data_IF_320720912457
#
_entry.id   IF_320720912457
#
_cell.length_a   1.000
_cell.length_b   1.000
_cell.length_c   1.000
_cell.angle_alpha   90.00
_cell.angle_beta   90.00
_cell.angle_gamma   90.00
#
_symmetry.space_group_name_H-M   'P 1'
#
loop_
_entity.id
_entity.type
_entity.pdbx_description
1 polymer ?
#
# COMPACT_ATOMS: atom_id res chain seq x y z
N UNK A 1 7.51 -28.03 -14.91
CA UNK A 1 7.17 -27.35 -13.28
C UNK A 1 8.42 -26.46 -13.15
N UNK A 2 8.84 -25.56 -13.69
CA UNK A 2 10.37 -24.98 -13.32
C UNK A 2 10.51 -23.53 -12.91
N UNK A 3 8.59 -22.50 -13.39
CA UNK A 3 9.17 -21.50 -13.06
C UNK A 3 8.47 -21.03 -12.11
N UNK A 4 7.99 -21.85 -11.25
CA UNK A 4 7.44 -21.41 -9.87
C UNK A 4 8.71 -21.46 -8.32
N UNK A 5 10.01 -22.33 -9.03
CA UNK A 5 11.03 -22.46 -8.33
C UNK A 5 11.81 -20.68 -8.82
N UNK A 6 12.22 -20.57 -10.00
CA UNK A 6 13.22 -19.30 -10.06
C UNK A 6 11.92 -18.31 -9.71
N UNK A 7 11.04 -17.97 -9.98
CA UNK A 7 9.90 -17.06 -8.92
C UNK A 7 10.46 -16.79 -7.16
N UNK A 8 10.44 -17.67 -7.04
CA UNK A 8 11.06 -18.04 -5.44
C UNK A 8 12.34 -17.59 -4.99
N UNK A 9 13.20 -17.90 -6.23
CA UNK A 9 14.85 -17.60 -5.70
C UNK A 9 15.17 -16.12 -5.48
N UNK A 10 14.06 -15.42 -6.38
CA UNK A 10 14.44 -13.78 -6.91
C UNK A 10 13.02 -13.05 -5.66
N UNK A 11 12.54 -13.54 -4.94
CA UNK A 11 11.71 -12.92 -3.81
C UNK A 11 12.60 -12.04 -3.12
N UNK A 12 12.38 -11.00 -3.29
CA UNK A 12 13.23 -10.04 -2.15
C UNK A 12 12.44 -10.73 -0.98
N UNK A 13 13.39 -10.58 0.50
CA UNK A 13 12.88 -11.18 1.96
C UNK A 13 13.04 -9.69 2.28
N UNK A 14 11.87 -9.65 2.79
CA UNK A 14 11.89 -8.70 4.00
C UNK A 14 12.84 -8.62 4.96
N UNK A 15 13.05 -7.41 5.80
CA UNK A 15 14.30 -7.13 6.73
C UNK A 15 13.49 -6.93 7.92
N UNK A 16 12.13 -6.97 7.91
CA UNK A 16 11.14 -7.62 8.75
C UNK A 16 11.60 -8.60 9.71
N UNK A 17 11.19 -8.30 11.24
CA UNK A 17 12.04 -9.48 11.76
C UNK A 17 10.23 -10.09 12.79
N UNK A 18 10.43 -11.09 13.46
CA UNK A 18 9.52 -11.36 14.65
C UNK A 18 9.55 -10.27 15.75
N UNK A 19 8.51 -10.06 16.28
CA UNK A 19 8.08 -9.16 17.28
C UNK A 19 7.91 -7.43 16.93
N UNK A 20 9.05 -6.92 15.92
CA UNK A 20 8.88 -5.53 15.40
C UNK A 20 7.44 -5.06 15.06
N UNK A 21 7.59 -3.86 15.53
CA UNK A 21 7.04 -3.09 15.36
C UNK A 21 6.38 -2.81 13.68
N UNK A 22 5.62 -2.06 13.13
CA UNK A 22 4.79 -2.22 12.01
C UNK A 22 3.62 -1.59 11.44
N UNK A 23 3.59 -0.65 10.61
CA UNK A 23 2.59 0.05 10.02
C UNK A 23 1.79 -0.51 8.64
N UNK A 24 0.77 -0.70 8.15
CA UNK A 24 0.36 -0.98 7.13
C UNK A 24 -0.34 -0.63 6.48
N UNK A 25 -0.23 -0.65 5.16
CA UNK A 25 -0.49 0.18 3.85
C UNK A 25 -1.97 0.10 4.04
N UNK A 26 -2.87 0.78 4.04
CA UNK A 26 -4.04 1.16 3.71
C UNK A 26 -4.65 0.50 2.37
N UNK A 27 -5.52 -0.47 1.88
CA UNK A 27 -6.18 -0.60 1.14
C UNK A 27 -6.99 0.60 0.14
N UNK A 28 -7.42 1.06 0.46
CA UNK A 28 -8.16 2.32 -0.11
C UNK A 28 -7.73 3.70 0.76
N UNK A 29 -6.84 4.62 -0.15
CA UNK A 29 -6.57 6.13 0.94
C UNK A 29 -6.84 7.25 -0.04
N UNK A 30 -7.60 8.11 0.55
CA UNK A 30 -8.29 9.66 -0.12
C UNK A 30 -6.54 10.07 -0.75
N UNK A 31 -6.71 10.97 -1.73
CA UNK A 31 -5.15 11.54 -1.86
C UNK A 31 -4.26 12.11 -0.99
N UNK A 32 -5.42 12.89 -0.07
CA UNK A 32 -5.04 13.78 1.19
C UNK A 32 -4.93 12.69 2.54
N UNK A 33 -5.04 11.31 2.28
CA UNK A 33 -4.75 10.42 3.83
C UNK A 33 -3.22 10.13 3.74
N UNK A 34 -2.99 9.87 4.89
CA UNK A 34 -1.92 8.76 5.19
C UNK A 34 -1.55 7.49 4.41
N UNK A 35 -0.85 7.03 3.83
CA UNK A 35 -0.87 5.65 3.28
C UNK A 35 -1.12 4.41 3.95
N UNK A 36 -0.57 5.26 5.07
CA UNK A 36 -0.64 4.00 6.35
C UNK A 36 -1.82 4.26 7.73
N UNK A 37 -1.69 3.08 7.93
CA UNK A 37 -2.20 3.27 9.33
C UNK A 37 -1.89 3.71 10.25
N UNK A 38 -2.27 4.55 11.29
CA UNK A 38 -1.31 5.21 12.23
C UNK A 38 -1.13 4.23 13.22
N UNK A 39 -2.06 3.23 13.71
CA UNK A 39 -1.77 2.05 14.82
C UNK A 39 -0.56 1.31 14.26
N UNK A 40 0.52 0.98 14.74
CA UNK A 40 1.79 0.55 14.90
C UNK A 40 0.98 -1.06 15.18
N UNK A 41 1.32 -2.04 14.51
CA UNK A 41 0.90 -4.07 14.77
C UNK A 41 2.18 -4.64 15.15
N UNK A 42 1.88 -5.36 15.93
CA UNK A 42 3.54 -6.11 16.19
C UNK A 42 3.44 -8.12 15.60
N UNK A 43 4.63 -7.66 14.86
CA UNK A 43 4.84 -9.18 13.97
C UNK A 43 5.01 -10.24 14.90
N UNK A 44 4.08 -10.93 14.61
CA UNK A 44 3.35 -12.36 15.17
C UNK A 44 4.39 -13.86 14.68
N UNK A 45 3.83 -13.66 12.73
CA UNK A 45 4.43 -14.52 12.12
C UNK A 45 4.95 -14.43 11.05
N UNK A 46 5.62 -14.79 10.31
CA UNK A 46 6.60 -14.55 9.23
C UNK A 46 6.80 -15.93 8.03
N UNK A 47 5.99 -15.84 7.15
CA UNK A 47 5.88 -17.47 6.34
C UNK A 47 6.25 -17.19 4.78
N UNK A 48 7.68 -17.09 4.46
CA UNK A 48 8.42 -16.52 3.70
C UNK A 48 8.24 -15.06 3.29
N UNK A 49 7.38 -14.54 2.00
CA UNK A 49 6.84 -12.97 1.32
C UNK A 49 5.43 -12.78 2.80
N UNK A 50 5.01 -13.73 3.34
CA UNK A 50 3.71 -13.40 3.84
C UNK A 50 3.94 -13.38 5.48
N UNK A 51 3.23 -12.09 6.29
CA UNK A 51 3.80 -11.17 7.01
C UNK A 51 2.46 -11.56 7.88
N UNK A 52 2.46 -11.62 9.33
CA UNK A 52 1.07 -11.60 9.86
C UNK A 52 1.33 -10.76 10.97
N UNK A 53 1.08 -9.49 11.58
CA UNK A 53 0.89 -8.46 12.47
C UNK A 53 -0.21 -8.79 13.44
N UNK A 54 -0.77 -8.17 14.61
CA UNK A 54 -1.35 -7.82 15.37
C UNK A 54 -1.13 -6.96 16.81
N UNK A 55 -2.68 -6.70 16.92
CA UNK A 55 -2.69 -5.66 17.60
C UNK A 55 -3.72 -5.95 18.39
N UNK A 56 -4.00 -6.17 19.85
CA UNK A 56 -5.11 -6.70 20.86
C UNK A 56 -5.77 -7.94 19.48
N UNK A 57 -7.09 -7.26 19.32
CA UNK A 57 -8.41 -8.11 18.87
C UNK A 57 -8.28 -7.96 17.35
N UNK A 58 -7.24 -7.50 16.77
CA UNK A 58 -7.35 -7.23 15.36
C UNK A 58 -5.71 -7.97 14.89
N UNK A 59 -6.31 -8.34 13.45
CA UNK A 59 -4.82 -9.10 13.28
C UNK A 59 -4.87 -8.75 11.68
N UNK A 60 -3.67 -8.78 10.86
CA UNK A 60 -3.42 -8.45 9.38
C UNK A 60 -2.45 -9.50 8.56
N UNK A 61 -2.47 -10.48 7.31
CA UNK A 61 -1.85 -11.34 6.82
C UNK A 61 -1.80 -10.97 5.39
N UNK A 62 -0.62 -10.01 5.70
CA UNK A 62 -0.04 -9.38 3.84
C UNK A 62 0.77 -9.77 3.30
N UNK A 63 1.53 -9.12 2.33
CA UNK A 63 3.05 -9.62 2.04
C UNK A 63 3.97 -8.38 2.41
N UNK A 64 5.31 -8.34 2.79
CA UNK A 64 5.89 -7.82 3.15
C UNK A 64 6.18 -6.51 2.70
N UNK A 65 5.78 -5.87 1.30
CA UNK A 65 5.63 -4.80 0.94
C UNK A 65 4.47 -4.07 1.15
N UNK A 66 3.48 -4.27 2.36
CA UNK A 66 2.55 -3.71 2.57
C UNK A 66 2.52 -2.93 4.46
N UNK A 67 4.07 -3.82 4.98
CA UNK A 67 4.56 -3.39 5.97
C UNK A 67 5.48 -2.04 5.88
N UNK A 68 5.44 -1.10 6.97
CA UNK A 68 6.62 -0.16 7.09
C UNK A 68 7.29 -0.27 8.38
N UNK A 69 8.33 -0.37 8.41
CA UNK A 69 8.93 -0.70 10.12
C UNK A 69 8.70 0.76 10.57
N UNK A 70 8.37 0.17 11.91
CA UNK A 70 7.83 1.54 13.17
C UNK A 70 8.96 1.61 14.25
N UNK A 71 9.22 2.95 14.25
CA UNK A 71 10.22 3.11 15.16
C UNK A 71 9.92 4.06 16.19
N UNK A 72 9.08 3.98 17.25
CA UNK A 72 9.29 4.35 18.48
C UNK A 72 10.53 5.52 18.65
N UNK A 73 10.38 6.61 19.04
CA UNK A 73 11.03 7.59 18.94
C UNK A 73 12.03 7.43 20.43
N UNK A 74 11.88 6.86 21.27
CA UNK A 74 12.26 5.89 22.67
C UNK A 74 13.40 5.12 22.34
N UNK A 75 13.41 4.39 21.24
CA UNK A 75 14.60 3.62 20.86
C UNK A 75 15.84 4.28 19.92
N UNK A 76 15.80 5.68 20.17
CA UNK A 76 17.07 5.99 19.43
C UNK A 76 18.33 6.20 19.88
N UNK A 77 18.57 5.48 21.63
CA UNK A 77 19.54 4.94 21.91
C UNK A 77 20.88 4.21 21.83
N UNK A 78 20.56 2.95 20.64
CA UNK A 78 21.23 1.60 20.54
C UNK A 78 21.46 2.01 19.10
N UNK A 79 22.90 1.80 18.97
CA UNK A 79 23.19 1.57 17.10
C UNK A 79 22.68 2.09 16.13
N UNK A 80 23.00 2.38 14.79
CA UNK A 80 23.00 2.68 13.82
C UNK A 80 22.96 1.51 12.95
N UNK A 81 22.00 0.58 13.22
CA UNK A 81 21.77 -0.39 12.56
C UNK A 81 22.35 -0.41 11.10
N UNK A 82 23.08 -0.94 9.49
CA UNK A 82 23.72 -0.31 8.48
C UNK A 82 22.00 -0.75 7.34
N UNK A 83 21.46 0.15 8.05
CA UNK A 83 20.26 1.03 6.55
C UNK A 83 20.75 0.49 5.73
N UNK A 84 20.17 -0.78 5.11
CA UNK A 84 21.00 -0.72 3.99
C UNK A 84 21.04 0.41 2.32
N UNK A 85 21.98 0.38 1.94
CA UNK A 85 22.48 1.97 1.66
C UNK A 85 21.90 2.02 0.45
N UNK A 86 20.98 2.97 0.83
CA UNK A 86 20.41 3.65 -0.96
C UNK A 86 21.92 4.82 -1.10
N UNK A 87 22.75 4.79 -1.95
CA UNK A 87 23.82 4.91 -1.93
C UNK A 87 23.69 6.35 -2.90
N UNK A 88 23.65 7.15 -2.04
CA UNK A 88 23.35 8.92 -2.99
C UNK A 88 24.60 8.57 -3.52
N UNK A 89 24.19 9.02 -5.12
CA UNK A 89 25.77 9.26 -6.04
C UNK A 89 26.57 10.13 -5.60
N UNK A 90 27.89 10.02 -5.29
CA UNK A 90 28.68 10.52 -4.75
C UNK A 90 29.22 11.42 -6.19
N UNK A 91 28.82 12.87 -5.49
CA UNK A 91 29.52 14.05 -6.59
C UNK A 91 30.40 13.89 -6.44
N UNK A 92 31.44 13.34 -7.45
CA UNK A 92 32.94 13.54 -7.39
C UNK A 92 33.16 15.07 -8.26
N UNK A 93 33.62 15.65 -7.82
CA UNK A 93 34.12 17.11 -8.14
C UNK A 93 34.96 17.28 -9.38
N UNK A 94 34.54 17.03 -10.56
CA UNK A 94 35.66 17.16 -11.71
C UNK A 94 35.35 17.70 -12.86
N UNK A 95 35.41 18.75 -13.30
CA UNK A 95 36.37 19.40 -14.53
C UNK A 95 34.93 19.81 -15.53
N UNK A 96 35.01 20.95 -16.09
CA UNK A 96 34.98 21.70 -18.02
C UNK A 96 34.07 21.02 -18.64
N UNK A 97 33.44 22.30 -18.78
CA UNK A 97 32.55 22.59 -20.30
C UNK A 97 31.25 21.53 -20.79
N UNK A 98 30.53 22.00 -21.17
CA UNK A 98 30.35 22.93 -21.72
C UNK A 98 28.44 23.57 -22.30
N UNK A 99 28.63 25.03 -22.07
CA UNK A 99 27.06 25.38 -22.78
C UNK A 99 26.10 25.01 -23.40
N UNK A 100 24.89 24.56 -23.22
CA UNK A 100 24.41 24.10 -24.10
C UNK A 100 22.62 24.88 -23.43
N UNK A 101 22.73 26.04 -23.76
CA UNK A 101 21.39 26.99 -23.70
C UNK A 101 20.34 25.86 -24.80
N UNK A 102 19.15 25.28 -23.98
CA UNK A 102 18.16 24.87 -24.96
C UNK A 102 16.89 25.18 -24.03
N UNK A 103 16.64 26.44 -24.13
CA UNK A 103 15.36 27.36 -24.40
C UNK A 103 14.31 26.29 -25.00
N UNK A 104 13.42 26.18 -24.61
CA UNK A 104 11.99 25.63 -25.06
C UNK A 104 10.43 27.10 -24.67
N UNK A 105 11.01 27.34 -25.84
CA UNK A 105 9.96 28.53 -26.01
C UNK A 105 8.11 27.63 -26.02
N UNK A 106 7.66 28.63 -25.66
CA UNK A 106 6.14 28.01 -25.45
C UNK A 106 5.45 27.50 -26.52
N UNK A 107 4.27 26.24 -26.37
CA UNK A 107 2.68 26.44 -27.08
C UNK A 107 1.55 26.53 -25.92
N UNK A 108 1.39 27.66 -26.02
CA UNK A 108 -0.10 27.63 -25.33
C UNK A 108 -1.28 27.82 -27.25
N UNK A 109 -1.61 26.89 -27.80
CA UNK A 109 -3.26 27.02 -26.84
C UNK A 109 -4.01 26.51 -28.15
N UNK A 110 -5.13 25.75 -27.39
CA UNK A 110 -6.61 25.65 -27.89
C UNK A 110 -7.79 24.54 -27.30
N UNK A 111 -8.70 24.66 -26.03
CA UNK A 111 -9.82 25.38 -26.53
C UNK A 111 -10.34 24.22 -27.16
N UNK A 112 -11.21 23.41 -26.93
CA UNK A 112 -12.23 22.62 -27.39
C UNK A 112 -13.30 22.26 -26.52
N UNK A 113 -13.81 23.39 -26.57
CA UNK A 113 -16.02 23.37 -26.14
C UNK A 113 -16.36 22.12 -27.07
N UNK A 114 -17.17 21.26 -25.96
CA UNK A 114 -18.61 20.34 -26.71
C UNK A 114 -18.72 19.71 -25.83
N UNK A 115 -19.67 19.34 -25.19
CA UNK A 115 -21.17 19.66 -25.52
C UNK A 115 -22.12 18.71 -24.35
N UNK A 116 -22.90 18.94 -23.77
CA UNK A 116 -23.89 18.56 -22.46
C UNK A 116 -24.41 17.83 -23.72
N UNK A 117 -24.84 16.72 -23.20
CA UNK A 117 -25.70 15.09 -23.50
C UNK A 117 -26.35 14.19 -22.16
N UNK A 118 -26.91 14.39 -21.82
CA UNK A 118 -27.76 12.89 -21.49
C UNK A 118 -28.20 13.07 -19.51
N UNK A 119 -28.83 13.96 -19.59
CA UNK A 119 -29.79 13.42 -18.33
C UNK A 119 -30.54 12.07 -18.54
N UNK A 120 -30.45 10.93 -18.12
CA UNK A 120 -31.28 9.81 -17.90
C UNK A 120 -31.55 9.29 -16.39
N UNK A 121 -32.78 10.35 -15.81
CA UNK A 121 -33.70 9.62 -15.26
C UNK A 121 -34.05 8.24 -15.13
N UNK A 122 -33.62 7.45 -13.81
CA UNK A 122 -34.67 6.40 -13.65
C UNK A 122 -34.51 4.95 -13.49
N UNK A 123 -34.39 4.40 -12.25
CA UNK A 123 -35.64 3.47 -11.22
C UNK A 123 -34.76 2.03 -11.75
N UNK A 124 -34.11 1.18 -10.47
CA UNK A 124 -34.84 0.22 -10.38
C UNK A 124 -34.44 -0.71 -8.97
N UNK A 125 -34.59 -0.16 -7.63
CA UNK A 125 -34.03 -1.28 -6.52
C UNK A 125 -34.94 -2.80 -7.26
N UNK A 126 -34.65 -3.79 -6.81
CA UNK A 126 -35.48 -4.95 -7.14
C UNK A 126 -35.57 -5.34 -5.61
N UNK A 127 -36.27 -4.19 -4.90
CA UNK A 127 -37.48 -5.00 -4.10
C UNK A 127 -37.43 -6.69 -4.11
N UNK A 128 -37.04 -7.44 -3.54
CA UNK A 128 -37.75 -9.11 -3.51
C UNK A 128 -37.70 -9.60 -1.87
N UNK A 129 -38.63 -9.30 -1.23
CA UNK A 129 -39.16 -9.69 -0.28
C UNK A 129 -39.22 -11.60 -0.22
N UNK A 130 -38.04 -11.81 0.06
CA UNK A 130 -38.14 -13.53 0.35
C UNK A 130 -38.94 -13.85 1.80
N UNK A 131 -40.54 -13.87 1.90
CA UNK A 131 -41.85 -14.34 2.11
C UNK A 131 -40.37 -15.38 2.91
N UNK A 132 -40.83 -15.46 4.25
CA UNK A 132 -40.56 -16.25 5.15
C UNK A 132 -41.86 -17.37 5.43
N UNK A 133 -41.17 -18.60 5.23
CA UNK A 133 -42.39 -19.46 6.09
C UNK A 133 -43.04 -19.33 7.11
N UNK A 134 -44.04 -18.87 7.46
CA UNK A 134 -44.53 -19.64 8.41
C UNK A 134 -44.90 -20.82 8.37
N UNK A 135 -44.48 -21.77 9.52
CA UNK A 135 -44.82 -22.91 9.98
C UNK A 135 -45.34 -22.98 11.41
N UNK A 136 -46.38 -23.08 11.68
CA UNK A 136 -47.38 -23.23 12.70
C UNK A 136 -47.18 -24.72 12.98
N UNK A 137 -47.30 -25.41 13.75
CA UNK A 137 -47.58 -26.71 14.24
C UNK A 137 -46.95 -26.50 15.72
N UNK A 138 -47.95 -26.09 16.74
CA UNK A 138 -48.69 -27.20 17.50
C UNK A 138 -48.51 -28.34 17.66
N UNK A 139 -48.02 -28.55 19.06
CA UNK A 139 -48.62 -29.75 19.70
C UNK A 139 -47.50 -30.12 20.57
N UNK A 140 -48.41 -30.28 22.07
CA UNK A 140 -48.17 -30.61 23.08
C UNK A 140 -46.52 -31.13 24.17
#
# INVERSE_FOLDING_TARGET
MKSYADACRHAIRSSLRLRDWVLVRKLQARKSDSRFSSRPLKITKIRRTMIMAEAGFYSVTRSGSHFKEFRSSDDEEGEPRPSAGWKTPSTDAGGSRETALLTWDGHRQADDTIEDIGQERGRSLPTRLSRMPRRLIEEL
#
